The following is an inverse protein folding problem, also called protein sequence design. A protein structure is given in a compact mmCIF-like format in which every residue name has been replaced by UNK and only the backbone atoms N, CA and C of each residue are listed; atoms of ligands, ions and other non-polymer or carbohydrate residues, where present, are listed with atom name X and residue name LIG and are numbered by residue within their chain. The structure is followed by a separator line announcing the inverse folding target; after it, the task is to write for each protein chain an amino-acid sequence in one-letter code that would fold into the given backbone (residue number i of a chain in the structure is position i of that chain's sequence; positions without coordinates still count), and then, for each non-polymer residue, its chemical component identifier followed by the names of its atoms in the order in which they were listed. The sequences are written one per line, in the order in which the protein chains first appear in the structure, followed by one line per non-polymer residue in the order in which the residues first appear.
data_IF_707569131516
#
_entry.id   IF_707569131516
#
_cell.length_a   1.000
_cell.length_b   1.000
_cell.length_c   1.000
_cell.angle_alpha   90.00
_cell.angle_beta   90.00
_cell.angle_gamma   90.00
#
_symmetry.space_group_name_H-M   'P 1'
#
loop_
_entity.id
_entity.type
_entity.pdbx_description
1 polymer ?
#
# COMPACT_ATOMS: atom_id res chain seq x y z
N UNK A 1 20.88 -0.29 -14.74
CA UNK A 1 21.65 1.53 -14.94
C UNK A 1 20.81 2.53 -14.32
N UNK A 2 19.67 2.55 -15.44
CA UNK A 2 18.96 3.77 -15.08
C UNK A 2 18.65 3.94 -13.30
N UNK A 3 18.27 2.85 -12.41
CA UNK A 3 18.24 3.19 -11.27
C UNK A 3 19.20 3.51 -9.97
N UNK A 4 20.64 2.69 -10.27
CA UNK A 4 21.84 2.96 -9.89
C UNK A 4 22.28 4.39 -10.03
N UNK A 5 22.37 4.74 -11.22
CA UNK A 5 22.60 6.23 -11.67
C UNK A 5 21.24 7.42 -10.72
N UNK A 6 20.38 6.97 -10.70
CA UNK A 6 19.22 8.02 -10.38
C UNK A 6 19.76 8.17 -8.68
N UNK A 7 20.02 6.60 -8.05
CA UNK A 7 20.82 6.87 -6.25
C UNK A 7 21.78 7.52 -6.40
N UNK A 8 22.82 7.30 -7.39
CA UNK A 8 24.03 8.29 -7.20
C UNK A 8 24.08 9.57 -7.50
N UNK A 9 23.30 9.70 -8.54
CA UNK A 9 22.82 10.97 -8.58
C UNK A 9 21.72 11.95 -7.51
N UNK A 10 20.85 11.33 -6.97
CA UNK A 10 20.41 11.75 -5.57
C UNK A 10 21.53 12.04 -4.65
N UNK A 11 22.46 10.83 -4.31
CA UNK A 11 23.34 10.87 -3.68
C UNK A 11 24.39 12.00 -3.30
N UNK A 12 25.14 12.47 -4.64
CA UNK A 12 25.83 13.31 -5.24
C UNK A 12 25.02 15.03 -4.96
N UNK A 13 23.97 14.63 -5.15
CA UNK A 13 22.65 15.87 -5.09
C UNK A 13 22.72 16.53 -3.88
N UNK A 14 22.23 15.20 -2.96
CA UNK A 14 22.29 15.45 -1.21
C UNK A 14 23.64 15.87 -0.59
N UNK A 15 24.64 15.21 -1.12
CA UNK A 15 25.92 15.53 -0.51
C UNK A 15 26.25 16.59 -0.75
N UNK A 16 25.89 17.45 -2.31
CA UNK A 16 26.62 18.74 -2.61
C UNK A 16 25.71 19.97 -1.93
N UNK A 17 24.03 19.67 -1.93
CA UNK A 17 22.98 20.36 -1.73
C UNK A 17 22.07 19.72 -1.01
N UNK A 18 21.47 20.34 0.27
CA UNK A 18 20.67 20.00 1.19
C UNK A 18 19.55 20.05 0.75
N UNK A 19 18.99 19.58 -0.78
CA UNK A 19 17.72 19.94 -0.82
C UNK A 19 16.96 19.08 -1.70
N UNK A 20 15.71 18.96 -1.59
CA UNK A 20 14.10 17.53 -1.39
C UNK A 20 13.20 18.46 -1.28
N UNK A 21 12.32 17.70 -2.15
CA UNK A 21 10.77 18.81 -1.87
C UNK A 21 10.24 18.55 -0.56
N UNK A 22 10.32 17.91 0.30
CA UNK A 22 9.44 18.36 1.73
C UNK A 22 10.01 19.34 2.15
N UNK A 23 10.50 20.14 1.62
CA UNK A 23 10.49 21.95 2.07
C UNK A 23 8.95 22.79 1.15
N UNK A 24 9.03 21.82 -0.11
CA UNK A 24 8.23 23.22 -0.99
C UNK A 24 6.66 22.05 -1.39
N UNK A 25 6.16 20.44 -0.57
CA UNK A 25 5.43 20.04 -0.92
C UNK A 25 5.11 19.42 0.66
N UNK A 26 3.71 19.41 1.08
CA UNK A 26 3.64 18.76 2.26
C UNK A 26 3.58 17.44 2.26
N UNK A 27 4.05 16.81 3.57
CA UNK A 27 3.97 15.20 4.20
C UNK A 27 3.61 14.59 3.63
N UNK A 28 1.71 15.06 3.75
CA UNK A 28 0.50 14.67 3.12
C UNK A 28 0.17 13.64 1.95
N UNK A 29 1.08 14.52 0.89
CA UNK A 29 1.35 13.96 -0.36
C UNK A 29 2.29 12.94 -0.31
N UNK A 30 3.72 12.92 0.24
CA UNK A 30 4.22 11.75 0.31
C UNK A 30 3.81 10.58 0.85
N UNK A 31 3.02 11.02 2.04
CA UNK A 31 2.11 9.35 2.48
C UNK A 31 1.11 9.12 1.66
N UNK A 32 0.68 10.10 1.07
CA UNK A 32 -0.41 9.59 0.27
C UNK A 32 -0.19 8.90 -1.30
N UNK A 33 1.03 9.39 -1.69
CA UNK A 33 2.01 8.43 -2.41
C UNK A 33 2.04 6.91 -2.17
N UNK A 34 2.96 6.98 -1.31
CA UNK A 34 3.03 5.14 -0.72
C UNK A 34 1.73 4.26 -0.30
N UNK A 35 1.22 5.43 0.27
CA UNK A 35 -0.26 4.47 0.67
C UNK A 35 -1.19 3.91 -0.90
N UNK A 36 -1.27 4.95 -1.47
CA UNK A 36 -1.60 4.26 -2.85
C UNK A 36 -1.16 3.01 -3.70
N UNK A 37 0.16 2.96 -3.55
CA UNK A 37 0.33 1.37 -3.79
C UNK A 37 0.10 0.98 -3.39
N UNK A 38 0.06 0.75 -2.04
CA UNK A 38 -0.81 -0.21 -0.92
C UNK A 38 -2.25 -0.44 -1.50
N UNK A 39 -2.41 0.48 -1.43
CA UNK A 39 -3.92 0.26 -2.35
C UNK A 39 -4.31 -0.09 -3.61
N UNK A 40 -3.30 0.12 -4.52
CA UNK A 40 -3.65 -0.66 -6.00
C UNK A 40 -2.80 -1.81 -5.48
N UNK A 41 -2.05 -2.17 -4.42
CA UNK A 41 -1.46 -3.67 -4.17
C UNK A 41 -2.65 -4.04 -3.95
N UNK A 42 -4.01 -4.05 -3.00
CA UNK A 42 -5.10 -4.71 -2.83
C UNK A 42 -5.50 -5.46 -3.98
N UNK A 43 -5.81 -4.48 -5.26
CA UNK A 43 -6.68 -4.61 -6.32
C UNK A 43 -5.89 -5.15 -7.29
N UNK A 44 -4.54 -5.05 -7.40
CA UNK A 44 -3.55 -6.18 -8.07
C UNK A 44 -3.74 -8.01 -7.78
N UNK A 45 -3.93 -7.97 -6.47
CA UNK A 45 -3.73 -9.01 -5.61
C UNK A 45 -5.35 -10.04 -4.78
N UNK A 46 -6.17 -8.97 -5.06
CA UNK A 46 -7.14 -9.58 -4.93
C UNK A 46 -7.78 -10.47 -5.32
N UNK A 47 -7.55 -10.99 -7.20
CA UNK A 47 -7.61 -12.31 -8.14
C UNK A 47 -6.59 -13.92 -7.09
N UNK A 48 -5.49 -13.29 -6.23
CA UNK A 48 -4.75 -14.45 -5.27
C UNK A 48 -5.46 -14.29 -4.38
N UNK A 49 -5.69 -13.47 -3.10
CA UNK A 49 -5.83 -13.56 -2.25
C UNK A 49 -7.46 -12.95 -1.31
N UNK A 50 -7.94 -12.90 -2.30
CA UNK A 50 -8.95 -12.06 -2.07
C UNK A 50 -8.89 -10.62 -1.40
N UNK A 51 -9.97 -10.57 -1.03
CA UNK A 51 -10.36 -8.75 -0.46
C UNK A 51 -10.07 -8.79 1.52
N UNK A 52 -11.19 -9.78 1.66
CA UNK A 52 -10.83 -9.87 3.38
C UNK A 52 -11.44 -11.66 3.48
N UNK A 53 -10.06 -11.90 4.28
CA UNK A 53 -10.22 -13.17 4.97
C UNK A 53 -9.59 -14.80 3.74
N UNK A 54 -9.11 -14.17 2.94
CA UNK A 54 -9.18 -15.10 1.35
C UNK A 54 -10.03 -15.40 0.77
N UNK A 55 -11.38 -14.61 1.06
CA UNK A 55 -12.80 -14.69 0.47
C UNK A 55 -12.85 -14.14 -0.64
N UNK A 56 -13.13 -14.75 -2.00
CA UNK A 56 -13.51 -14.60 -3.58
C UNK A 56 -14.54 -14.21 -3.86
N UNK A 57 -15.53 -14.28 -2.83
CA UNK A 57 -16.76 -13.58 -3.00
C UNK A 57 -16.92 -12.18 -3.38
N UNK A 58 -16.39 -11.00 -2.54
CA UNK A 58 -16.64 -9.81 -3.04
C UNK A 58 -14.60 -9.29 -3.55
N UNK A 59 -15.13 -8.82 -4.18
CA UNK A 59 -13.82 -8.63 -5.46
C UNK A 59 -14.18 -7.19 -6.27
N UNK A 60 -12.90 -6.92 -6.39
CA UNK A 60 -12.84 -5.61 -7.27
C UNK A 60 -13.09 -5.82 -8.67
N UNK A 61 -14.36 -4.74 -9.43
CA UNK A 61 -14.03 -4.95 -10.94
C UNK A 61 -13.54 -5.20 -11.73
N UNK A 62 -13.80 -5.59 -12.50
CA UNK A 62 -12.56 -6.93 -13.68
C UNK A 62 -11.94 -5.57 -14.28
N UNK A 63 -12.48 -4.94 -14.63
CA UNK A 63 -11.94 -3.43 -15.25
C UNK A 63 -11.02 -3.22 -14.83
N UNK A 64 -11.08 -2.85 -13.19
CA UNK A 64 -10.34 -1.56 -12.38
C UNK A 64 -8.83 -2.88 -11.81
N UNK A 65 -9.33 -4.39 -11.88
CA UNK A 65 -7.96 -5.13 -11.53
C UNK A 65 -7.05 -5.06 -13.13
N UNK A 66 -7.76 -5.30 -14.24
CA UNK A 66 -7.66 -4.95 -15.90
C UNK A 66 -6.37 -3.77 -15.92
N UNK A 67 -6.84 -2.73 -15.17
CA UNK A 67 -7.18 -1.13 -15.61
C UNK A 67 -5.01 -0.84 -14.47
N UNK A 68 -5.82 -1.58 -13.39
CA UNK A 68 -3.94 -1.83 -12.07
C UNK A 68 -3.27 -2.72 -12.70
N UNK A 69 -3.17 -3.67 -13.67
CA UNK A 69 -2.48 -4.20 -14.17
C UNK A 69 -1.58 -3.92 -15.38
N UNK A 70 -2.41 -3.02 -15.94
CA UNK A 70 -1.58 -2.24 -17.34
C UNK A 70 -1.31 -0.84 -16.46
N UNK A 71 -1.25 -0.09 -15.71
CA UNK A 71 -0.65 0.77 -15.07
C UNK A 71 -0.17 1.24 -14.03
N UNK A 72 -0.06 -0.13 -13.18
CA UNK A 72 0.50 -0.03 -11.63
C UNK A 72 2.29 0.50 -12.21
N UNK A 73 2.85 -0.43 -13.01
CA UNK A 73 4.20 0.55 -13.59
C UNK A 73 4.46 1.80 -13.23
N UNK A 74 3.63 2.67 -14.18
CA UNK A 74 3.69 3.96 -14.16
C UNK A 74 3.37 4.59 -12.44
N UNK A 75 2.43 4.27 -11.95
CA UNK A 75 2.02 4.67 -10.49
C UNK A 75 2.92 4.47 -9.75
N UNK A 76 3.26 3.24 -9.57
CA UNK A 76 4.44 2.82 -8.63
C UNK A 76 5.65 3.58 -9.08
N UNK A 77 6.06 3.65 -10.36
CA UNK A 77 7.31 4.29 -10.68
C UNK A 77 7.29 5.73 -9.86
N UNK A 78 5.41 6.79 -10.58
CA UNK A 78 5.92 8.08 -9.94
C UNK A 78 6.07 7.82 -8.21
N UNK A 79 5.07 7.27 -7.76
CA UNK A 79 4.76 7.32 -6.71
C UNK A 79 6.78 7.03 -5.50
N UNK A 80 7.38 5.91 -6.22
CA UNK A 80 8.50 5.60 -5.35
C UNK A 80 9.43 7.06 -5.78
N UNK A 81 9.99 6.95 -7.14
CA UNK A 81 10.62 8.37 -7.50
C UNK A 81 10.00 9.41 -6.87
N UNK A 82 8.97 10.03 -6.78
CA UNK A 82 8.32 11.10 -5.85
C UNK A 82 8.88 10.74 -4.35
N UNK A 83 8.98 9.65 -4.31
CA UNK A 83 9.44 9.77 -2.42
C UNK A 83 10.41 9.53 -2.46
N UNK A 84 11.21 8.87 -3.20
CA UNK A 84 13.00 8.88 -3.25
C UNK A 84 13.41 10.12 -3.49
N UNK A 85 12.82 11.27 -3.81
CA UNK A 85 13.42 12.65 -3.86
C UNK A 85 12.44 13.83 -2.97
N UNK A 86 11.92 13.14 -2.60
CA UNK A 86 10.93 13.95 -1.24
C UNK A 86 12.13 14.31 -0.20
N UNK A 87 12.45 13.51 0.36
CA UNK A 87 13.25 13.70 1.50
C UNK A 87 14.75 13.57 0.81
N UNK A 88 16.14 14.62 1.28
CA UNK A 88 17.90 14.26 1.25
C UNK A 88 17.94 13.24 1.71
N UNK A 89 18.99 12.51 1.20
CA UNK A 89 19.35 11.23 1.90
C UNK A 89 20.62 11.84 3.28
N UNK A 90 20.07 11.89 4.17
CA UNK A 90 20.35 12.49 5.51
C UNK A 90 20.23 11.44 6.65
N UNK A 91 21.69 11.20 7.36
CA UNK A 91 21.78 9.71 8.28
C UNK A 91 21.08 9.92 9.20
N UNK A 92 19.45 10.26 9.28
CA UNK A 92 18.83 9.85 10.60
C UNK A 92 18.22 8.70 10.35
N UNK A 93 17.51 7.82 11.30
CA UNK A 93 17.06 6.76 11.42
C UNK A 93 15.76 6.40 10.70
N UNK A 94 14.59 7.76 10.37
CA UNK A 94 13.48 7.64 9.73
C UNK A 94 13.80 7.43 8.35
N UNK A 95 14.75 8.39 8.04
CA UNK A 95 15.18 8.41 6.39
C UNK A 95 15.94 7.01 6.20
N UNK A 96 16.74 6.57 6.57
CA UNK A 96 17.41 4.95 6.68
C UNK A 96 16.23 4.21 6.22
N UNK A 97 15.24 3.85 7.13
CA UNK A 97 14.01 2.99 6.34
C UNK A 97 13.37 2.98 5.36
N UNK A 98 12.84 4.53 5.34
CA UNK A 98 12.29 4.67 4.20
C UNK A 98 13.43 4.84 2.73
N UNK A 99 14.19 5.32 2.75
CA UNK A 99 15.55 5.09 1.77
C UNK A 99 15.38 3.54 1.47
N UNK A 100 15.67 2.76 2.42
CA UNK A 100 15.87 1.37 2.02
C UNK A 100 14.81 0.71 1.52
N UNK A 101 13.79 1.05 2.20
CA UNK A 101 12.27 0.14 1.69
C UNK A 101 12.00 1.07 0.07
N UNK A 102 12.36 2.20 -0.41
CA UNK A 102 12.24 2.42 -1.64
C UNK A 102 13.81 2.01 -2.40
N UNK A 103 14.78 1.84 -1.70
CA UNK A 103 15.48 0.95 -2.67
C UNK A 103 15.28 -0.29 -3.15
N UNK A 104 14.22 -0.76 -2.76
CA UNK A 104 13.77 -2.45 -2.46
C UNK A 104 12.72 -2.36 -3.54
N UNK A 105 11.69 -0.75 -3.92
CA UNK A 105 10.74 -0.85 -4.90
C UNK A 105 11.99 -0.28 -6.09
N UNK A 106 12.80 0.30 -6.22
CA UNK A 106 13.66 -0.04 -7.51
C UNK A 106 14.29 -1.14 -7.80
N UNK A 107 14.56 -1.90 -6.95
CA UNK A 107 14.16 -3.58 -7.48
C UNK A 107 13.39 -3.88 -7.97
N UNK A 108 12.42 -3.99 -7.06
CA UNK A 108 11.08 -4.36 -8.16
C UNK A 108 11.16 -3.48 -9.21
N UNK A 109 11.53 -2.17 -9.66
CA UNK A 109 11.08 -2.30 -11.36
C UNK A 109 12.09 -2.66 -11.81
N UNK A 110 13.51 -2.93 -11.49
CA UNK A 110 14.20 -3.74 -12.22
C UNK A 110 14.10 -5.28 -12.34
N UNK A 111 12.81 -5.57 -11.99
CA UNK A 111 12.54 -7.22 -12.09
C UNK A 111 11.17 -7.43 -13.06
N UNK A 112 10.44 -6.49 -13.35
CA UNK A 112 9.32 -6.20 -14.21
C UNK A 112 9.34 -7.49 -15.22
N UNK A 113 9.99 -8.33 -15.84
CA UNK A 113 10.19 -9.41 -16.69
C UNK A 113 10.46 -10.41 -16.23
N UNK A 114 11.26 -10.67 -14.52
CA UNK A 114 11.05 -12.16 -14.11
C UNK A 114 10.09 -12.36 -12.96
N UNK A 115 9.65 -13.81 -12.81
CA UNK A 115 9.25 -14.49 -12.25
C UNK A 115 9.40 -13.89 -10.21
N UNK A 116 10.44 -13.53 -10.11
CA UNK A 116 10.86 -12.49 -8.85
C UNK A 116 10.04 -11.39 -8.64
N UNK A 117 10.02 -10.76 -9.52
CA UNK A 117 8.63 -9.21 -9.33
C UNK A 117 6.83 -9.86 -9.09
N UNK A 118 6.76 -10.87 -8.92
CA UNK A 118 5.66 -11.57 -8.80
C UNK A 118 5.66 -12.71 -8.13
N UNK A 119 7.10 -12.66 -7.28
CA UNK A 119 6.74 -14.05 -5.83
C UNK A 119 5.81 -13.36 -5.30
N UNK A 120 4.70 -14.32 -4.46
CA UNK A 120 4.20 -13.84 -3.62
C UNK A 120 5.11 -13.18 -2.27
N UNK A 121 6.01 -13.89 -1.69
CA UNK A 121 6.64 -13.83 -0.74
C UNK A 121 7.61 -12.63 -0.75
N UNK A 122 8.33 -12.35 -1.87
CA UNK A 122 8.89 -10.77 -2.17
C UNK A 122 7.68 -10.14 -2.22
N UNK A 123 6.99 -10.18 -2.95
CA UNK A 123 5.90 -8.75 -2.73
C UNK A 123 5.42 -8.48 -1.21
N UNK A 124 4.86 -9.71 -0.21
CA UNK A 124 4.51 -9.58 0.96
C UNK A 124 5.84 -8.93 1.49
N UNK A 125 6.68 -9.13 1.05
CA UNK A 125 8.32 -8.55 2.26
C UNK A 125 8.09 -6.93 1.69
N UNK A 126 7.81 -6.62 0.49
CA UNK A 126 7.87 -5.05 0.48
C UNK A 126 6.00 -4.06 0.47
N UNK A 127 5.42 -4.94 0.70
CA UNK A 127 4.14 -4.52 1.42
C UNK A 127 4.29 -4.20 3.13
N UNK A 128 4.80 -5.13 3.55
CA UNK A 128 5.42 -5.97 5.48
C UNK A 128 6.55 -4.42 5.77
N UNK A 129 7.37 -3.80 4.70
CA UNK A 129 8.50 -2.92 4.72
C UNK A 129 8.23 -1.62 5.14
N UNK A 130 7.21 -1.29 4.94
CA UNK A 130 5.78 -0.15 5.01
C UNK A 130 6.13 -0.16 7.05
N UNK A 131 5.96 -1.31 7.36
CA UNK A 131 5.94 -1.22 8.79
C UNK A 131 6.60 -0.48 9.53
N UNK A 132 7.84 -1.42 9.97
CA UNK A 132 9.25 -0.82 10.59
C UNK A 132 9.31 0.46 10.12
N UNK A 133 9.35 1.34 8.77
CA UNK A 133 9.34 2.67 8.27
C UNK A 133 8.49 3.07 9.49
N UNK A 134 7.67 3.08 9.29
CA UNK A 134 6.23 3.83 9.84
C UNK A 134 6.40 3.85 11.08
N UNK A 135 7.11 2.74 12.09
CA UNK A 135 7.10 2.55 13.60
C UNK A 135 8.41 3.53 13.79
N UNK A 136 9.44 3.18 13.49
CA UNK A 136 10.62 4.15 13.42
C UNK A 136 10.41 5.71 13.15
N UNK A 137 9.48 5.98 12.07
CA UNK A 137 9.20 7.68 11.28
C UNK A 137 8.77 7.88 13.14
N UNK A 138 7.22 6.97 13.42
CA UNK A 138 6.49 7.81 14.47
C UNK A 138 7.76 7.67 15.88
N UNK A 139 8.29 6.53 16.01
CA UNK A 139 9.40 6.76 17.74
C UNK A 139 10.29 7.92 17.53
N UNK A 140 10.33 7.70 16.19
CA UNK A 140 11.62 9.18 16.05
C UNK A 140 11.10 10.74 16.55
N UNK A 141 10.28 10.44 15.66
CA UNK A 141 9.20 11.98 15.74
C UNK A 141 8.26 12.34 16.94
N UNK A 142 8.72 10.83 17.96
CA UNK A 142 7.58 11.14 19.05
C UNK A 142 6.33 11.87 19.10
N UNK A 143 5.44 11.01 17.48
CA UNK A 143 4.06 11.15 17.39
C UNK A 143 3.05 10.88 18.50
N UNK A 144 3.39 9.98 19.17
CA UNK A 144 2.65 8.82 19.88
C UNK A 144 1.88 8.05 19.39
N UNK A 145 2.16 7.72 17.49
CA UNK A 145 1.01 7.14 16.79
C UNK A 145 2.28 5.19 16.43
N UNK A 146 2.58 5.42 16.84
CA UNK A 146 3.69 3.96 17.13
C UNK A 146 2.48 2.60 17.27
N UNK A 147 1.96 2.36 18.44
CA UNK A 147 1.05 1.90 18.72
C UNK A 147 -0.42 1.59 17.16
N UNK A 148 -0.77 2.83 16.97
CA UNK A 148 -1.57 2.80 15.89
C UNK A 148 -1.07 2.49 14.42
N UNK A 149 0.19 2.65 14.39
CA UNK A 149 0.76 1.74 13.07
C UNK A 149 1.18 0.52 12.91
N UNK A 150 1.68 -0.27 13.97
CA UNK A 150 2.25 -1.74 14.34
C UNK A 150 0.86 -2.28 13.91
N UNK A 151 -0.29 -1.68 15.23
CA UNK A 151 -1.26 -2.08 15.07
C UNK A 151 -2.82 -2.62 13.64
N UNK A 152 -2.21 -1.29 13.11
CA UNK A 152 -3.22 -1.43 11.62
C UNK A 152 -2.46 -2.21 10.49
N UNK A 153 -1.18 -1.83 11.03
CA UNK A 153 -0.44 -2.81 9.09
C UNK A 153 -0.88 -3.93 9.66
N UNK A 154 -0.43 -4.33 11.05
CA UNK A 154 -0.57 -5.58 11.46
C UNK A 154 -2.13 -6.71 10.98
N UNK A 155 -3.38 -5.59 11.04
CA UNK A 155 -4.71 -6.01 11.20
C UNK A 155 -4.75 -6.10 9.53
N UNK A 156 -4.07 -5.35 8.64
CA UNK A 156 -3.93 -5.65 7.26
C UNK A 156 -3.57 -6.92 6.63
N UNK A 157 -2.33 -6.97 7.57
CA UNK A 157 -1.28 -8.46 7.45
C UNK A 157 -2.69 -9.86 7.95
N UNK A 158 -3.43 -9.53 8.51
CA UNK A 158 -3.85 -10.87 9.12
C UNK A 158 -5.62 -10.46 8.48
N UNK A 159 -5.98 -9.73 8.16
CA UNK A 159 -6.93 -9.63 7.24
C UNK A 159 -7.06 -9.66 5.66
N UNK A 160 -5.77 -9.57 5.14
CA UNK A 160 -5.58 -9.84 3.92
C UNK A 160 -4.58 -9.95 2.96
N UNK A 161 -2.83 -9.83 3.67
CA UNK A 161 -1.88 -10.32 3.07
C UNK A 161 -1.81 -11.66 3.47
N UNK A 162 -1.76 -12.20 4.34
CA UNK A 162 -1.30 -13.62 4.52
C UNK A 162 -1.87 -14.58 4.03
N UNK A 163 -3.48 -13.78 3.49
CA UNK A 163 -4.34 -15.17 2.85
C UNK A 163 -3.46 -15.48 1.63
N UNK A 164 -2.73 -14.83 1.10
CA UNK A 164 -1.76 -14.65 0.03
C UNK A 164 -1.02 -16.23 0.06
N UNK A 165 -0.62 -16.34 1.08
CA UNK A 165 0.60 -17.23 1.71
C UNK A 165 0.00 -18.76 1.67
N UNK A 166 0.23 -19.21 1.29
CA UNK A 166 -0.63 -21.06 1.25
C UNK A 166 -0.39 -21.65 2.54
N UNK A 167 -0.44 -20.68 3.43
CA UNK A 167 -0.63 -21.26 5.35
C UNK A 167 -1.75 -21.80 5.45
N UNK A 168 -1.39 -23.17 6.08
CA UNK A 168 -2.89 -24.02 6.25
C UNK A 168 -3.74 -23.18 7.52
N UNK A 169 -4.85 -23.55 7.35
CA UNK A 169 -6.20 -22.63 8.46
C UNK A 169 -5.81 -22.20 9.83
N UNK A 170 -4.87 -23.67 10.40
CA UNK A 170 -4.84 -23.81 11.54
C UNK A 170 -3.65 -22.15 11.87
N UNK A 171 -2.33 -21.85 10.61
CA UNK A 171 -1.44 -21.18 11.34
C UNK A 171 -2.46 -19.53 11.06
N UNK A 172 -3.28 -19.44 10.14
CA UNK A 172 -3.71 -18.60 9.92
C UNK A 172 -4.80 -17.79 11.43
N UNK A 173 -5.64 -18.64 12.06
CA UNK A 173 -6.01 -18.80 13.43
C UNK A 173 -5.17 -18.43 14.11
N UNK A 174 -3.80 -19.25 14.12
CA UNK A 174 -2.81 -18.87 15.33
C UNK A 174 -2.74 -17.74 15.46
N UNK A 175 -2.06 -16.99 14.19
CA UNK A 175 -1.67 -15.81 13.54
C UNK A 175 -2.73 -14.78 13.97
N UNK A 176 -4.40 -14.95 13.56
CA UNK A 176 -5.10 -14.03 14.39
C UNK A 176 -5.52 -14.12 15.73
N UNK A 177 -5.23 -14.79 16.27
CA UNK A 177 -5.50 -15.14 17.89
C UNK A 177 -4.48 -14.68 18.42
N UNK A 178 -3.30 -14.68 18.12
CA UNK A 178 -2.36 -14.19 18.65
C UNK A 178 -2.29 -12.74 18.25
N UNK A 179 -2.77 -11.92 17.12
CA UNK A 179 -2.57 -10.99 17.48
C UNK A 179 -4.06 -10.24 17.91
N UNK A 180 -4.76 -10.89 18.05
CA UNK A 180 -6.13 -10.08 18.86
C UNK A 180 -5.96 -10.74 20.25
N UNK A 181 -5.22 -11.07 20.95
CA UNK A 181 -4.51 -11.38 22.36
C UNK A 181 -3.57 -9.97 22.68
N UNK A 182 -2.71 -9.99 21.39
CA UNK A 182 -1.93 -9.03 21.50
C UNK A 182 -2.09 -7.02 21.74
N UNK A 183 -3.54 -7.30 20.44
CA UNK A 183 -3.99 -5.85 20.82
C UNK A 183 -4.82 -5.84 21.96
N UNK A 184 -5.60 -6.41 22.09
CA UNK A 184 -6.48 -6.39 23.82
C UNK A 184 -5.54 -6.07 24.78
N UNK A 185 -4.64 -7.02 24.94
CA UNK A 185 -3.62 -7.21 25.85
C UNK A 185 -2.94 -5.81 26.64
N UNK A 186 -2.43 -4.98 24.98
CA UNK A 186 -1.97 -3.93 24.96
C UNK A 186 -2.85 -2.75 25.56
N UNK A 187 -4.11 -2.93 24.93
CA UNK A 187 -4.52 -1.60 25.37
C UNK A 187 -5.51 -2.03 26.77
N UNK A 188 -5.84 -3.24 27.15
CA UNK A 188 -6.36 -3.48 28.33
C UNK A 188 -5.40 -3.28 29.30
N UNK A 189 -4.17 -3.41 29.70
CA UNK A 189 -3.11 -3.38 30.62
C UNK A 189 -2.77 -1.34 30.67
N UNK A 190 -2.98 -0.85 29.54
CA UNK A 190 -2.61 0.44 29.78
C UNK A 190 -4.08 0.85 30.29
N UNK A 191 -5.21 0.71 29.95
CA UNK A 191 -6.76 1.10 30.62
C UNK A 191 -6.91 1.86 29.32
N UNK A 192 -6.25 1.95 27.89
CA UNK A 192 -6.46 2.88 26.83
C UNK A 192 -7.88 2.18 25.68
N UNK A 193 -8.96 1.62 26.17
CA UNK A 193 -9.56 1.35 25.11
C UNK A 193 -10.31 1.99 24.45
N UNK A 194 -10.26 3.82 24.33
CA UNK A 194 -10.90 4.24 24.00
C UNK A 194 -10.04 4.73 22.45
N UNK A 195 -8.66 4.23 22.82
CA UNK A 195 -7.85 3.82 21.88
C UNK A 195 -7.42 2.68 20.38
N UNK A 196 -8.50 1.71 20.58
CA UNK A 196 -8.95 0.13 20.35
C UNK A 196 -9.07 0.68 18.94
N UNK A 197 -10.29 1.71 18.72
CA UNK A 197 -10.23 2.03 16.90
C UNK A 197 -9.63 2.55 16.16
N UNK A 198 -7.94 2.79 16.76
CA UNK A 198 -7.11 3.12 15.91
C UNK A 198 -6.28 2.01 14.98
N UNK A 199 -6.56 0.16 15.53
CA UNK A 199 -6.32 -0.54 14.80
C UNK A 199 -6.71 -0.65 13.38
N UNK A 200 -8.22 0.05 13.14
CA UNK A 200 -8.84 0.35 11.93
C UNK A 200 -7.91 1.50 10.83
N UNK A 201 -7.46 2.59 11.85
CA UNK A 201 -7.09 3.28 10.27
C UNK A 201 -6.58 2.94 9.33
N UNK A 202 -5.49 2.15 9.18
CA UNK A 202 -4.70 1.84 7.93
C UNK A 202 -5.72 1.33 6.90
N UNK A 203 -6.56 0.21 7.46
CA UNK A 203 -7.61 -0.59 7.49
C UNK A 203 -8.69 0.31 6.36
N UNK A 204 -9.17 1.33 7.21
CA UNK A 204 -10.42 2.17 6.20
C UNK A 204 -9.48 3.15 5.53
N UNK A 205 -8.38 3.39 5.69
CA UNK A 205 -7.57 4.18 4.46
C UNK A 205 -7.50 3.81 3.48
N UNK A 206 -6.86 2.22 3.28
CA UNK A 206 -6.52 1.17 2.56
C UNK A 206 -8.06 0.93 1.32
N UNK A 207 -8.94 0.21 2.67
CA UNK A 207 -9.97 -0.28 1.83
C UNK A 207 -11.40 0.98 1.40
N UNK A 208 -10.82 2.26 1.97
CA UNK A 208 -11.93 3.47 1.80
C UNK A 208 -10.95 3.74 0.11
N UNK A 209 -9.88 4.47 0.23
CA UNK A 209 -9.71 4.59 -1.57
C UNK A 209 -9.64 3.52 -2.55
N UNK A 210 -9.51 2.36 -2.16
CA UNK A 210 -9.80 1.23 -3.01
C UNK A 210 -11.82 0.97 -3.53
N UNK A 211 -12.49 1.26 -2.53
CA UNK A 211 -14.02 1.53 -2.76
C UNK A 211 -14.10 2.47 -3.46
N UNK A 212 -13.88 3.86 -3.39
CA UNK A 212 -13.45 5.29 -4.48
C UNK A 212 -13.25 4.60 -5.52
N UNK A 213 -11.82 3.76 -6.04
CA UNK A 213 -12.05 3.21 -7.52
C UNK A 213 -12.73 2.39 -8.15
N UNK A 214 -13.29 1.38 -7.24
CA UNK A 214 -14.54 0.49 -7.30
C UNK A 214 -15.51 2.00 -7.79
N UNK A 215 -16.20 2.23 -7.09
CA UNK A 215 -17.32 3.25 -6.95
C UNK A 215 -17.01 4.06 -8.58
N UNK A 216 -15.76 4.52 -8.99
CA UNK A 216 -15.68 5.40 -10.06
C UNK A 216 -16.07 4.22 -10.95
N UNK A 217 -15.19 3.05 -11.13
CA UNK A 217 -15.23 1.95 -11.98
C UNK A 217 -17.09 1.54 -12.51
N UNK A 218 -17.46 1.68 -11.90
CA UNK A 218 -19.21 1.11 -11.39
C UNK A 218 -19.61 2.67 -12.30
N UNK A 219 -19.20 3.43 -12.21
CA UNK A 219 -20.22 4.97 -12.60
C UNK A 219 -19.79 4.70 -14.18
N UNK A 220 -18.20 4.81 -14.38
CA UNK A 220 -17.93 4.46 -15.81
C UNK A 220 -18.65 3.29 -16.46
N UNK A 221 -18.88 2.15 -16.13
CA UNK A 221 -19.50 1.71 -16.77
C UNK A 221 -21.29 1.51 -17.24
N UNK A 222 -21.44 2.09 -16.04
CA UNK A 222 -23.07 2.68 -15.79
C UNK A 222 -23.18 3.61 -17.33
N UNK A 223 -22.41 4.75 -16.95
CA UNK A 223 -22.23 5.76 -18.09
C UNK A 223 -22.09 4.84 -19.54
N UNK A 224 -21.04 3.92 -19.77
CA UNK A 224 -20.71 3.57 -21.30
C UNK A 224 -22.23 2.78 -21.72
N UNK A 225 -22.75 1.64 -20.94
CA UNK A 225 -24.27 1.35 -21.11
C UNK A 225 -25.03 2.17 -21.79
N UNK A 226 -25.17 3.32 -20.90
CA UNK A 226 -26.34 4.29 -21.49
C UNK A 226 -26.00 5.24 -22.92
N UNK A 227 -24.71 5.13 -23.30
CA UNK A 227 -24.24 5.63 -24.49
C UNK A 227 -24.00 4.75 -25.39
N UNK A 228 -23.96 3.18 -24.43
CA UNK A 228 -24.06 1.99 -25.64
C UNK A 228 -25.32 1.57 -26.10
N UNK A 229 -26.51 1.98 -25.68
CA UNK A 229 -28.05 1.33 -26.30
C UNK A 229 -28.14 2.61 -27.54
N UNK A 230 -27.37 1.73 -29.41
CA UNK A 230 -28.62 2.94 -30.34
C UNK A 230 -29.88 2.26 -30.90
N UNK A 231 -30.58 1.14 -30.06
CA UNK A 231 -31.27 0.25 -30.55
C UNK A 231 -32.87 0.59 -30.01
N UNK A 232 -33.41 1.68 -29.62
CA UNK A 232 -34.60 1.91 -28.87
C UNK A 232 -35.33 3.45 -29.55
N UNK A 233 -34.79 3.86 -30.56
CA UNK A 233 -35.04 4.90 -31.67
C UNK A 233 -35.97 4.92 -32.92
N UNK A 234 -36.10 3.48 -33.34
CA UNK A 234 -35.99 3.41 -34.68
C UNK A 234 -37.14 1.64 -34.88
N UNK A 235 -38.26 1.95 -34.12
CA UNK A 235 -39.07 0.73 -33.96
C UNK A 235 -41.18 1.32 -33.76
N UNK A 236 -41.45 2.17 -34.80
CA UNK A 236 -42.53 2.44 -35.28
C UNK A 236 -42.57 2.11 -36.88
N UNK A 237 -43.61 1.00 -37.27
CA UNK A 237 -43.59 1.11 -38.79
C UNK A 237 -44.95 2.58 -39.31
#
# INVERSE_FOLDING_TARGET
AVNAGGVALHYLQSHYTYDGLARDVPEGSALGSVSFILMLALALEAPRRGLFFGSRKVMPPAELVRFARRFHGYIFSWASTYNFWYHPIDPKPLHYTGLFHTLLLFVQSALIYTNAHRDPRWTLTLEMLALPHAVVSTLYKRSGLAAMFTFSFLMMFVVNQMHGLNLPERARWTIGGAYAATVLSYYGARHQWHKLPDVLRIPILEYGVLGILVLLSLLMRAVRRLEGNPQTLHTKP
#
